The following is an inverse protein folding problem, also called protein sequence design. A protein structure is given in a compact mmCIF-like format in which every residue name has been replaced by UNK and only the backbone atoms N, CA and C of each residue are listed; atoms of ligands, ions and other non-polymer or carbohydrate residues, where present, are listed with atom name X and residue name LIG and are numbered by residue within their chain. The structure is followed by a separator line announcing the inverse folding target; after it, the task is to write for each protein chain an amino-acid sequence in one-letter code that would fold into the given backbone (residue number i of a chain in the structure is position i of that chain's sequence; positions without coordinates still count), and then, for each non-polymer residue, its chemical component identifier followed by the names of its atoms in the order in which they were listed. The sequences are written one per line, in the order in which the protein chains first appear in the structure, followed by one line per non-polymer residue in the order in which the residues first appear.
data_IF_866533073668
#
_entry.id   IF_866533073668
#
_cell.length_a   1.000
_cell.length_b   1.000
_cell.length_c   1.000
_cell.angle_alpha   90.00
_cell.angle_beta   90.00
_cell.angle_gamma   90.00
#
_symmetry.space_group_name_H-M   'P 1'
#
loop_
_entity.id
_entity.type
_entity.pdbx_description
1 polymer ?
#
# COMPACT_ATOMS: atom_id res chain seq x y z
N UNK A 1 9.23 -2.55 -31.87
CA UNK A 1 9.28 -2.26 -30.34
C UNK A 1 11.35 -2.21 -30.45
N UNK A 2 11.24 -0.92 -30.33
CA UNK A 2 12.62 0.19 -30.18
C UNK A 2 13.36 -0.63 -29.07
N UNK A 3 14.11 -1.49 -28.46
CA UNK A 3 14.78 -1.35 -26.84
C UNK A 3 15.63 -0.01 -26.63
N UNK A 4 13.93 0.65 -25.57
CA UNK A 4 14.44 2.01 -24.96
C UNK A 4 15.20 1.22 -23.88
N UNK A 5 16.69 1.34 -23.48
CA UNK A 5 17.29 1.53 -22.45
C UNK A 5 17.25 2.88 -21.54
N UNK A 6 15.45 3.44 -21.57
CA UNK A 6 15.53 4.62 -20.73
C UNK A 6 16.24 3.70 -18.96
N UNK A 7 17.48 4.63 -18.20
CA UNK A 7 16.79 4.28 -16.71
C UNK A 7 18.43 4.76 -15.86
N UNK A 8 19.75 5.50 -16.73
CA UNK A 8 20.54 5.22 -16.07
C UNK A 8 20.97 6.50 -16.76
N UNK A 9 21.08 7.81 -16.06
CA UNK A 9 22.01 9.08 -16.16
C UNK A 9 22.98 9.53 -14.91
N UNK A 10 24.24 9.41 -15.39
CA UNK A 10 25.43 9.31 -14.01
C UNK A 10 25.20 10.80 -13.89
N UNK A 11 24.99 11.30 -12.38
CA UNK A 11 25.37 12.72 -12.02
C UNK A 11 26.96 13.16 -11.57
N UNK A 12 27.27 14.37 -11.35
CA UNK A 12 28.22 15.07 -11.04
C UNK A 12 29.39 13.77 -10.35
N UNK A 13 28.84 13.44 -9.49
CA UNK A 13 29.07 12.80 -8.36
C UNK A 13 29.04 11.56 -8.55
N UNK A 14 29.01 10.88 -9.61
CA UNK A 14 28.95 9.49 -9.89
C UNK A 14 27.66 8.78 -9.69
N UNK A 15 27.08 9.00 -9.18
CA UNK A 15 25.57 8.47 -8.32
C UNK A 15 24.60 8.70 -9.93
N UNK A 16 23.62 7.14 -9.77
CA UNK A 16 22.77 7.17 -10.88
C UNK A 16 21.59 7.50 -10.44
N UNK A 17 21.00 8.75 -10.74
CA UNK A 17 19.22 8.78 -10.65
C UNK A 17 18.28 7.81 -10.48
N UNK A 18 17.81 7.00 -9.55
CA UNK A 18 16.99 6.17 -10.21
C UNK A 18 15.30 7.30 -10.58
N UNK A 19 15.35 7.50 -11.73
CA UNK A 19 14.06 7.93 -12.61
C UNK A 19 13.08 7.52 -11.77
N UNK A 20 12.30 6.85 -11.46
CA UNK A 20 11.57 6.83 -10.51
C UNK A 20 11.78 5.08 -9.78
N UNK A 21 10.78 5.08 -8.62
CA UNK A 21 10.90 3.64 -7.52
C UNK A 21 10.50 2.53 -8.76
N UNK A 22 10.72 1.26 -9.37
CA UNK A 22 10.01 0.35 -9.67
C UNK A 22 8.67 -0.09 -9.30
N UNK A 23 8.45 -0.24 -7.96
CA UNK A 23 6.88 -0.24 -7.22
C UNK A 23 5.93 1.16 -8.34
N UNK A 24 6.64 2.32 -8.47
CA UNK A 24 5.57 3.08 -8.80
C UNK A 24 5.70 3.05 -10.82
N UNK A 25 6.72 2.29 -11.15
CA UNK A 25 6.65 2.17 -12.72
C UNK A 25 5.59 0.83 -13.02
N UNK A 26 5.55 -0.40 -11.87
CA UNK A 26 4.90 -1.27 -12.10
C UNK A 26 3.43 -0.86 -12.24
N UNK A 27 3.00 0.49 -11.23
CA UNK A 27 1.62 0.43 -11.01
C UNK A 27 1.50 1.69 -11.99
N UNK A 28 2.23 2.26 -12.62
CA UNK A 28 1.84 3.09 -14.24
C UNK A 28 2.09 2.52 -14.87
N UNK A 29 2.73 1.25 -15.32
CA UNK A 29 2.65 0.61 -16.69
C UNK A 29 1.57 -0.12 -16.63
N UNK A 30 1.13 -0.67 -15.52
CA UNK A 30 -0.38 -1.62 -15.57
C UNK A 30 -1.46 -0.29 -15.57
N UNK A 31 -1.76 0.89 -15.66
CA UNK A 31 -2.50 1.74 -15.95
C UNK A 31 -2.58 2.11 -17.62
N UNK A 32 -1.22 2.25 -18.02
CA UNK A 32 -0.63 2.31 -19.23
C UNK A 32 -1.46 1.15 -20.17
N UNK A 33 -0.87 -0.17 -19.09
CA UNK A 33 -1.60 -1.19 -20.08
C UNK A 33 -3.32 -1.13 -20.18
N UNK A 34 -3.67 -1.39 -19.36
CA UNK A 34 -5.21 -0.95 -19.60
C UNK A 34 -5.70 0.48 -20.34
N UNK A 35 -5.06 1.25 -20.04
CA UNK A 35 -5.81 2.11 -21.19
C UNK A 35 -5.17 2.10 -22.94
N UNK A 36 -3.78 0.99 -22.87
CA UNK A 36 -3.90 1.00 -24.15
C UNK A 36 -4.82 -0.45 -24.66
N UNK A 37 -5.45 -1.20 -24.00
CA UNK A 37 -6.23 -1.81 -24.13
C UNK A 37 -8.11 -1.36 -24.09
N UNK A 38 -8.37 -0.64 -23.74
CA UNK A 38 -9.27 0.19 -23.46
C UNK A 38 -8.89 1.91 -23.68
N UNK A 39 -9.16 2.29 -24.46
CA UNK A 39 -8.39 4.03 -24.70
C UNK A 39 -9.83 4.81 -24.19
N UNK A 40 -11.23 4.48 -24.54
CA UNK A 40 -12.42 5.16 -23.97
C UNK A 40 -12.07 5.72 -22.66
N UNK A 41 -11.19 4.61 -22.01
CA UNK A 41 -11.37 4.95 -20.42
C UNK A 41 -10.85 6.61 -20.20
N UNK A 42 -9.90 6.94 -21.31
CA UNK A 42 -9.15 8.44 -20.88
C UNK A 42 -10.33 9.88 -21.57
N UNK A 43 -11.60 9.11 -22.04
CA UNK A 43 -12.60 10.31 -22.47
C UNK A 43 -13.39 10.57 -21.37
N UNK A 44 -13.60 9.61 -19.79
CA UNK A 44 -14.14 10.11 -19.05
C UNK A 44 -15.39 10.08 -19.29
N UNK A 45 -16.35 9.23 -20.07
CA UNK A 45 -17.61 9.60 -20.68
C UNK A 45 -18.70 9.08 -19.54
N UNK A 46 -18.62 9.18 -18.10
CA UNK A 46 -19.00 8.59 -17.10
C UNK A 46 -19.93 7.32 -17.02
N UNK A 47 -19.45 6.85 -18.33
CA UNK A 47 -20.23 5.26 -17.86
C UNK A 47 -19.21 4.34 -16.92
N UNK A 48 -17.90 4.39 -17.06
CA UNK A 48 -16.88 3.94 -16.45
C UNK A 48 -15.76 4.85 -15.87
N UNK A 49 -15.89 4.78 -14.54
CA UNK A 49 -15.13 5.17 -13.73
C UNK A 49 -13.58 4.44 -13.55
N UNK A 50 -12.61 5.03 -13.75
CA UNK A 50 -10.90 4.60 -13.92
C UNK A 50 -10.79 4.89 -12.22
N UNK A 51 -10.44 3.97 -11.27
CA UNK A 51 -10.39 4.36 -9.63
C UNK A 51 -8.88 3.76 -9.07
N UNK A 52 -8.48 4.65 -8.62
CA UNK A 52 -7.13 3.83 -7.95
C UNK A 52 -7.24 4.47 -6.55
N UNK A 53 -6.70 3.64 -5.41
CA UNK A 53 -7.18 3.48 -4.16
C UNK A 53 -6.03 3.05 -3.87
N UNK A 54 -5.58 3.46 -2.55
CA UNK A 54 -4.79 3.15 -1.06
C UNK A 54 -5.67 2.67 0.14
N UNK A 55 -5.76 1.18 0.26
CA UNK A 55 -6.95 0.83 1.57
C UNK A 55 -5.30 0.39 2.11
N UNK A 56 -5.77 0.56 4.05
CA UNK A 56 -4.63 0.33 4.60
C UNK A 56 -5.84 -0.98 5.64
N UNK A 57 -4.79 -2.34 5.92
CA UNK A 57 -5.40 -3.49 6.97
C UNK A 57 -4.49 -4.12 7.15
N UNK A 58 -4.43 -5.69 7.13
CA UNK A 58 -3.41 -6.42 7.35
C UNK A 58 -3.37 -7.78 5.87
N UNK A 59 -2.55 -8.06 5.91
CA UNK A 59 -2.35 -9.33 5.05
C UNK A 59 -2.25 -10.57 5.70
N UNK A 60 -3.33 -11.36 5.42
CA UNK A 60 -3.11 -12.27 6.46
C UNK A 60 -2.76 -13.64 5.14
N UNK A 61 -1.64 -14.36 5.75
CA UNK A 61 -1.55 -16.06 5.22
C UNK A 61 -2.80 -16.83 5.44
N UNK A 62 -2.78 -17.21 4.33
CA UNK A 62 -4.50 -17.91 4.13
C UNK A 62 -4.37 -19.48 5.24
N UNK A 63 -3.30 -19.75 5.13
CA UNK A 63 -2.91 -21.24 5.59
C UNK A 63 -2.56 -21.21 7.34
N UNK A 64 -1.83 -20.12 7.90
CA UNK A 64 -1.86 -20.16 9.16
C UNK A 64 -2.85 -19.39 9.86
N UNK A 65 -3.54 -18.43 9.18
CA UNK A 65 -4.55 -17.02 9.66
C UNK A 65 -3.37 -16.08 10.49
N UNK A 66 -2.68 -15.91 10.28
CA UNK A 66 -2.01 -14.78 11.17
C UNK A 66 -1.05 -13.94 10.41
N UNK A 67 -0.52 -12.67 10.85
CA UNK A 67 -0.37 -12.10 9.83
C UNK A 67 1.09 -12.52 8.95
N UNK A 68 0.89 -11.87 8.03
CA UNK A 68 2.22 -12.17 7.08
C UNK A 68 3.33 -11.25 7.62
N UNK A 69 4.41 -12.17 7.85
CA UNK A 69 6.18 -11.38 8.34
C UNK A 69 6.92 -12.52 7.45
N UNK A 70 7.45 -11.16 7.09
CA UNK A 70 8.56 -11.15 5.57
C UNK A 70 10.08 -10.97 6.70
N UNK A 71 11.14 -11.93 6.58
CA UNK A 71 12.39 -11.58 7.04
C UNK A 71 13.24 -10.11 6.29
N UNK A 72 12.17 -9.10 6.26
CA UNK A 72 12.84 -7.84 5.50
C UNK A 72 12.90 -6.53 6.77
N UNK A 73 13.67 -6.26 6.00
CA UNK A 73 13.96 -4.73 6.90
C UNK A 73 12.90 -3.64 6.87
N UNK A 74 12.91 -3.05 5.69
CA UNK A 74 11.73 -2.57 5.06
C UNK A 74 10.06 -3.05 4.22
N UNK A 75 9.66 -1.83 4.14
CA UNK A 75 8.15 -2.35 3.45
C UNK A 75 8.61 -3.19 2.18
N UNK A 76 7.61 -3.82 1.72
CA UNK A 76 8.00 -4.80 0.07
C UNK A 76 6.61 -5.23 -0.05
N UNK A 77 6.72 -4.65 -1.44
CA UNK A 77 5.44 -5.11 -2.36
C UNK A 77 5.70 -6.51 -2.58
N UNK A 78 4.39 -7.57 -2.40
CA UNK A 78 4.18 -8.64 -2.56
C UNK A 78 3.75 -8.53 -3.97
N UNK A 79 4.93 -9.84 -4.26
CA UNK A 79 3.78 -10.22 -5.83
C UNK A 79 2.97 -11.10 -5.82
N UNK A 80 2.02 -11.07 -6.60
CA UNK A 80 0.51 -11.63 -6.86
C UNK A 80 0.35 -13.05 -5.76
N UNK A 81 -0.63 -13.22 -4.60
CA UNK A 81 -0.73 -14.53 -4.35
C UNK A 81 -0.29 -15.34 -4.86
N UNK A 82 0.28 -16.78 -4.96
CA UNK A 82 0.15 -17.82 -5.28
C UNK A 82 0.24 -18.69 -4.40
N UNK A 83 -0.05 -19.93 -5.08
CA UNK A 83 -0.38 -21.12 -4.46
C UNK A 83 0.63 -21.70 -3.24
N UNK A 84 2.17 -21.39 -3.31
CA UNK A 84 3.13 -21.70 -2.78
C UNK A 84 3.06 -20.95 -1.69
N UNK A 85 2.96 -19.46 -1.60
CA UNK A 85 2.56 -18.13 -0.61
C UNK A 85 1.04 -17.61 -0.77
N UNK A 86 0.15 -18.12 -0.61
CA UNK A 86 -1.27 -17.65 -0.44
C UNK A 86 -1.34 -17.20 0.70
N UNK A 87 -1.71 -15.73 0.85
CA UNK A 87 -1.96 -14.76 1.34
C UNK A 87 -3.47 -13.57 0.83
N UNK A 88 -4.02 -13.20 2.12
CA UNK A 88 -5.08 -12.22 1.23
C UNK A 88 -5.24 -11.15 2.48
N UNK A 89 -5.83 -9.85 1.79
CA UNK A 89 -5.27 -8.49 2.09
C UNK A 89 -6.89 -8.76 3.09
N UNK A 90 -7.07 -8.23 4.13
CA UNK A 90 -8.08 -7.98 5.02
C UNK A 90 -7.79 -6.31 5.12
N UNK A 91 -8.43 -5.59 5.15
CA UNK A 91 -9.03 -4.17 5.27
C UNK A 91 -9.45 -3.89 6.59
N UNK A 92 -9.25 -3.21 6.79
CA UNK A 92 -9.55 -3.04 8.45
C UNK A 92 -8.68 -2.03 9.38
N UNK A 93 -8.99 -1.43 10.34
CA UNK A 93 -7.77 -0.57 11.61
C UNK A 93 -9.22 -0.55 12.94
N UNK A 94 -8.69 -0.54 14.08
CA UNK A 94 -9.26 -0.26 14.98
C UNK A 94 -9.92 1.55 15.03
N UNK A 95 -10.78 1.57 15.71
CA UNK A 95 -11.42 2.72 16.07
C UNK A 95 -10.73 3.85 15.88
N UNK A 96 -9.93 3.98 17.13
CA UNK A 96 -8.65 4.89 17.64
C UNK A 96 -7.21 5.01 16.51
N UNK A 97 -7.22 4.25 15.65
CA UNK A 97 -6.48 3.94 14.61
C UNK A 97 -6.64 5.16 13.24
N UNK A 98 -7.83 4.88 13.20
CA UNK A 98 -8.71 5.91 12.13
C UNK A 98 -9.03 7.17 12.42
N UNK A 99 -9.34 7.32 13.69
CA UNK A 99 -9.33 8.72 14.50
C UNK A 99 -8.07 9.47 14.30
N UNK A 100 -7.25 8.89 14.79
CA UNK A 100 -5.56 9.53 15.13
C UNK A 100 -5.36 9.69 14.07
N UNK A 101 -5.26 8.83 12.56
CA UNK A 101 -5.04 9.48 11.29
C UNK A 101 -5.74 10.50 11.06
N UNK A 102 -6.72 10.51 10.70
CA UNK A 102 -7.84 11.71 10.31
C UNK A 102 -7.77 13.05 11.19
N UNK A 103 -7.69 13.08 12.76
CA UNK A 103 -6.74 13.72 13.49
C UNK A 103 -5.69 14.68 13.00
N UNK A 104 -4.19 13.77 12.80
CA UNK A 104 -3.43 14.06 12.26
C UNK A 104 -3.37 14.95 10.93
N UNK A 105 -4.02 14.76 9.77
CA UNK A 105 -4.38 14.99 8.44
C UNK A 105 -4.72 16.27 8.93
N UNK A 106 -6.01 16.51 9.45
CA UNK A 106 -6.49 17.92 9.64
C UNK A 106 -5.72 18.98 10.33
N UNK A 107 -5.28 18.46 11.08
CA UNK A 107 -4.25 19.65 11.62
C UNK A 107 -2.72 19.60 10.51
N UNK A 108 -2.62 18.65 10.08
CA UNK A 108 -0.99 18.95 8.91
C UNK A 108 -1.89 20.35 7.93
N UNK A 109 -3.20 19.57 7.58
CA UNK A 109 -3.79 20.66 6.59
C UNK A 109 -4.26 21.93 7.34
N UNK A 110 -4.69 22.21 8.23
CA UNK A 110 -5.06 23.36 8.68
C UNK A 110 -3.62 24.31 9.44
N UNK A 111 -2.19 23.72 9.84
CA UNK A 111 -1.55 23.98 9.90
C UNK A 111 -0.96 24.52 8.53
N UNK A 112 -0.63 23.97 7.20
CA UNK A 112 -0.16 23.99 6.32
C UNK A 112 -1.32 25.06 5.56
N UNK A 113 -2.24 25.48 5.86
CA UNK A 113 -3.20 26.12 5.24
C UNK A 113 -3.66 25.36 4.21
N UNK A 114 -3.93 24.37 3.72
CA UNK A 114 -4.14 23.56 2.96
C UNK A 114 -5.65 23.26 2.67
N UNK A 115 -6.33 23.89 1.62
CA UNK A 115 -8.17 24.03 1.49
C UNK A 115 -8.74 22.65 1.81
N UNK A 116 -9.44 21.71 2.22
CA UNK A 116 -10.22 20.52 2.30
C UNK A 116 -11.44 21.08 2.41
N UNK A 117 -12.23 19.89 1.72
CA UNK A 117 -13.74 19.34 1.99
C UNK A 117 -14.34 18.34 3.08
N UNK A 118 -14.69 18.62 4.15
CA UNK A 118 -15.64 17.21 4.38
C UNK A 118 -16.95 17.36 3.96
N UNK A 119 -17.37 16.52 3.60
CA UNK A 119 -18.51 15.64 3.57
C UNK A 119 -19.09 14.14 4.29
N UNK A 120 -20.27 14.16 5.15
CA UNK A 120 -20.48 13.22 5.44
C UNK A 120 -21.47 12.67 4.82
N UNK A 121 -21.67 11.09 4.69
CA UNK A 121 -22.84 10.20 3.77
C UNK A 121 -22.92 8.95 4.81
N UNK A 122 -24.12 8.63 4.86
CA UNK A 122 -24.24 7.08 5.38
C UNK A 122 -24.98 6.73 4.13
N UNK A 123 -24.40 5.16 3.85
CA UNK A 123 -25.30 4.22 2.74
C UNK A 123 -25.43 3.37 3.29
N UNK A 124 -26.58 2.20 2.86
CA UNK A 124 -26.90 0.88 3.10
C UNK A 124 -26.72 0.05 1.56
N UNK A 125 -25.64 -0.40 1.47
CA UNK A 125 -25.29 -0.75 -0.03
C UNK A 125 -25.21 -2.30 0.25
N UNK A 126 -26.14 -2.91 -0.27
CA UNK A 126 -26.63 -4.00 -1.20
C UNK A 126 -26.45 -4.70 -2.20
N UNK A 127 -25.80 -5.86 -2.09
CA UNK A 127 -25.20 -7.01 -3.20
C UNK A 127 -26.06 -8.01 -3.80
N UNK A 128 -26.67 -7.45 -5.04
CA UNK A 128 -26.85 -8.75 -5.71
C UNK A 128 -26.53 -9.32 -6.88
N UNK A 129 -26.73 -10.54 -7.27
CA UNK A 129 -26.02 -11.25 -8.40
C UNK A 129 -26.71 -10.32 -9.43
N UNK A 130 -25.27 -10.24 -10.38
CA UNK A 130 -25.86 -9.38 -12.12
C UNK A 130 -26.58 -10.25 -13.00
N UNK A 131 -27.57 -10.28 -13.14
CA UNK A 131 -28.81 -11.22 -14.24
C UNK A 131 -28.12 -11.45 -15.48
N UNK A 132 -27.14 -10.22 -15.64
CA UNK A 132 -26.60 -10.58 -17.03
C UNK A 132 -24.93 -11.34 -17.18
N UNK A 133 -24.49 -12.44 -16.40
CA UNK A 133 -23.67 -12.99 -16.36
C UNK A 133 -23.63 -14.06 -15.94
N UNK A 134 -22.88 -15.10 -16.53
CA UNK A 134 -22.69 -16.69 -15.52
C UNK A 134 -21.92 -16.54 -14.18
N UNK A 135 -22.26 -17.28 -13.57
CA UNK A 135 -21.63 -17.36 -11.70
C UNK A 135 -19.91 -18.34 -11.90
N UNK A 136 -19.40 -17.97 -13.21
CA UNK A 136 -17.75 -18.54 -12.96
C UNK A 136 -16.79 -17.24 -13.18
N UNK A 137 -17.51 -16.16 -12.85
CA UNK A 137 -16.33 -14.93 -13.03
C UNK A 137 -16.56 -13.92 -11.75
N UNK A 138 -15.79 -13.69 -11.38
CA UNK A 138 -15.31 -12.67 -9.71
C UNK A 138 -16.03 -11.06 -10.17
N UNK A 139 -17.36 -11.04 -11.66
CA UNK A 139 -18.07 -9.98 -12.19
C UNK A 139 -19.30 -10.09 -11.67
N UNK A 140 -19.88 -11.26 -10.18
CA UNK A 140 -20.65 -11.29 -10.55
C UNK A 140 -22.05 -10.70 -9.13
N UNK A 141 -21.72 -9.59 -9.08
CA UNK A 141 -22.23 -8.77 -7.99
C UNK A 141 -22.28 -7.44 -8.13
N UNK A 142 -23.74 -6.93 -7.99
CA UNK A 142 -23.91 -5.29 -8.35
C UNK A 142 -24.12 -5.00 -7.14
N UNK A 143 -23.62 -3.62 -6.72
CA UNK A 143 -24.12 -2.71 -5.33
C UNK A 143 -25.30 -2.56 -6.10
N UNK A 144 -26.05 -1.85 -4.95
CA UNK A 144 -27.29 -1.14 -5.26
C UNK A 144 -26.92 -0.03 -3.80
N UNK A 145 -26.68 1.42 -3.50
CA UNK A 145 -26.44 1.86 -2.62
C UNK A 145 -27.47 2.87 -2.49
N UNK A 146 -28.07 2.93 -1.62
CA UNK A 146 -29.24 3.81 -0.97
C UNK A 146 -29.16 4.49 0.50
N UNK A 147 -29.09 5.83 0.20
CA UNK A 147 -28.97 6.57 1.51
C UNK A 147 -29.83 6.40 3.05
N UNK A 148 -28.89 6.18 3.90
CA UNK A 148 -29.19 6.06 5.71
C UNK A 148 -29.57 6.85 6.30
N UNK A 149 -30.64 6.58 6.83
CA UNK A 149 -31.54 5.60 7.08
C UNK A 149 -32.07 4.99 5.76
N UNK A 150 -32.33 3.73 5.38
CA UNK A 150 -33.48 3.31 4.36
C UNK A 150 -34.91 3.28 4.37
N UNK A 151 -35.76 3.75 4.03
CA UNK A 151 -37.07 3.01 3.93
C UNK A 151 -38.20 2.68 3.00
N UNK A 152 -38.41 1.88 3.40
CA UNK A 152 -39.30 1.16 2.10
C UNK A 152 -39.64 1.85 0.79
N UNK A 153 -40.07 2.81 0.61
CA UNK A 153 -40.13 4.00 -0.80
C UNK A 153 -38.97 4.40 -1.18
N UNK A 154 -37.57 4.05 -0.65
CA UNK A 154 -36.69 4.99 -0.95
C UNK A 154 -36.21 4.90 -2.17
N UNK A 155 -35.54 5.26 -3.06
CA UNK A 155 -35.02 4.81 -4.47
C UNK A 155 -33.57 4.63 -4.10
N UNK A 156 -32.87 3.61 -4.94
CA UNK A 156 -31.36 3.39 -5.25
C UNK A 156 -30.94 4.43 -5.78
N UNK A 157 -29.34 5.41 -5.10
CA UNK A 157 -28.91 6.58 -5.92
C UNK A 157 -27.87 5.98 -6.55
N UNK A 158 -27.12 4.87 -6.60
CA UNK A 158 -26.20 3.98 -7.60
C UNK A 158 -26.28 2.91 -7.70
N UNK A 159 -25.89 2.42 -8.85
CA UNK A 159 -25.65 1.13 -8.96
C UNK A 159 -24.55 1.27 -9.62
N UNK A 160 -23.37 0.00 -9.27
CA UNK A 160 -22.43 0.14 -10.02
C UNK A 160 -22.17 -1.57 -9.76
N UNK A 161 -21.34 -2.27 -10.23
CA UNK A 161 -20.42 -3.18 -9.99
C UNK A 161 -18.57 -2.78 -10.43
N UNK A 162 -18.20 -3.28 -9.85
CA UNK A 162 -16.53 -3.19 -9.72
C UNK A 162 -15.50 -4.72 -10.06
N UNK A 163 -14.94 -4.46 -11.80
CA UNK A 163 -14.13 -4.67 -11.97
C UNK A 163 -12.55 -4.81 -11.27
N UNK A 164 -11.76 -5.45 -10.77
CA UNK A 164 -10.69 -5.50 -10.34
C UNK A 164 -9.61 -5.75 -10.98
N UNK A 165 -8.73 -4.54 -11.46
CA UNK A 165 -8.04 -5.28 -13.10
C UNK A 165 -6.02 -5.39 -12.15
N UNK A 166 -5.96 -4.66 -11.04
CA UNK A 166 -4.42 -4.47 -10.28
C UNK A 166 -4.37 -4.87 -8.81
N UNK A 167 -4.23 -5.13 -8.16
CA UNK A 167 -3.34 -5.03 -6.97
C UNK A 167 -2.21 -5.43 -6.90
N UNK A 168 -1.41 -4.21 -5.72
CA UNK A 168 -0.27 -4.13 -5.55
C UNK A 168 -0.18 -3.84 -3.85
N UNK A 169 0.25 -5.43 -3.27
CA UNK A 169 0.50 -5.62 -1.40
C UNK A 169 1.84 -5.18 -1.00
N UNK A 170 1.30 -3.95 -0.13
CA UNK A 170 3.21 -3.66 0.33
C UNK A 170 2.84 -4.41 2.29
N UNK A 171 3.88 -5.21 2.19
CA UNK A 171 3.60 -5.88 4.00
C UNK A 171 4.69 -5.44 4.42
N UNK A 172 4.51 -4.85 5.51
CA UNK A 172 5.54 -3.97 6.88
C UNK A 172 6.12 -4.85 6.81
N UNK A 173 7.37 -5.04 7.53
CA UNK A 173 8.26 -6.07 8.44
C UNK A 173 7.92 -5.63 9.45
N UNK A 174 8.29 -7.01 9.69
CA UNK A 174 8.29 -7.34 11.37
C UNK A 174 9.07 -7.07 12.14
N UNK A 175 8.70 -6.52 13.32
CA UNK A 175 10.23 -6.31 13.82
C UNK A 175 11.35 -7.11 14.06
N UNK A 176 13.00 -7.03 13.64
CA UNK A 176 13.21 -8.16 14.40
C UNK A 176 13.31 -9.17 16.00
N UNK A 177 12.58 -9.60 16.08
CA UNK A 177 11.76 -10.01 17.44
C UNK A 177 10.45 -10.79 17.68
N UNK A 178 9.58 -10.17 16.30
CA UNK A 178 8.27 -10.73 16.39
C UNK A 178 8.13 -11.90 15.89
N UNK A 179 9.25 -12.67 15.41
CA UNK A 179 9.17 -14.09 14.64
C UNK A 179 9.82 -15.43 15.78
N UNK A 180 10.24 -14.75 16.85
CA UNK A 180 10.35 -15.33 17.89
C UNK A 180 9.85 -15.24 18.94
N UNK A 181 8.69 -14.04 19.12
CA UNK A 181 7.41 -14.28 20.66
C UNK A 181 6.95 -14.26 19.78
N UNK A 182 6.35 -15.65 19.82
CA UNK A 182 4.92 -15.52 20.26
C UNK A 182 3.82 -14.96 21.00
N UNK A 183 4.58 -13.69 21.53
CA UNK A 183 4.20 -12.76 22.82
C UNK A 183 3.65 -11.83 22.46
N UNK A 184 3.83 -10.82 20.81
CA UNK A 184 3.20 -9.87 21.10
C UNK A 184 1.87 -9.63 20.24
N UNK A 185 1.53 -10.69 19.97
CA UNK A 185 -0.46 -10.89 19.89
C UNK A 185 -1.13 -10.09 21.21
N UNK A 186 -0.75 -10.37 22.26
CA UNK A 186 -1.11 -10.25 23.14
C UNK A 186 -1.05 -8.48 23.54
N UNK A 187 -0.36 -7.66 23.19
CA UNK A 187 -0.77 -6.09 23.46
C UNK A 187 -0.85 -5.22 21.99
N UNK A 188 -1.61 -6.15 21.27
CA UNK A 188 -2.94 -4.76 20.86
C UNK A 188 -2.68 -4.13 19.88
N UNK A 189 -1.56 -4.13 18.92
CA UNK A 189 -1.35 -3.67 17.80
C UNK A 189 -0.86 -4.56 16.53
N UNK A 190 -1.42 -5.35 15.91
CA UNK A 190 -0.37 -5.79 14.50
C UNK A 190 -0.12 -4.32 13.37
N UNK A 191 1.34 -4.84 13.49
CA UNK A 191 1.39 -4.15 12.16
C UNK A 191 0.71 -3.77 11.26
N UNK A 192 0.17 -2.72 10.61
CA UNK A 192 -0.48 -2.44 9.00
C UNK A 192 0.02 -2.50 8.19
N UNK A 193 -0.24 -3.36 7.22
CA UNK A 193 0.18 -3.23 5.89
C UNK A 193 -0.90 -2.29 4.96
N UNK A 194 -0.63 -2.00 3.73
CA UNK A 194 -1.50 -1.06 2.65
C UNK A 194 -1.79 -2.26 1.44
N UNK A 195 -2.72 -1.69 0.61
CA UNK A 195 -2.77 -2.46 -1.32
C UNK A 195 -3.15 -0.83 -1.60
N UNK A 196 -2.35 -0.89 -3.11
CA UNK A 196 -2.86 -0.40 -4.01
C UNK A 196 -3.77 -0.57 -4.95
N UNK A 197 -4.24 -0.42 -5.01
CA UNK A 197 -5.57 -1.23 -6.41
C UNK A 197 -6.28 -0.61 -7.39
N UNK A 198 -6.43 -1.18 -8.54
CA UNK A 198 -7.10 -0.37 -10.03
C UNK A 198 -7.96 -0.93 -10.29
N UNK A 199 -9.05 -0.63 -9.75
CA UNK A 199 -9.83 -1.25 -10.22
C UNK A 199 -11.56 0.40 -11.69
N UNK A 200 -12.16 -0.76 -12.29
CA UNK A 200 -13.28 -0.23 -12.95
C UNK A 200 -14.05 -0.05 -12.45
N UNK A 201 -15.10 0.98 -12.14
CA UNK A 201 -16.56 1.42 -11.61
C UNK A 201 -17.52 1.55 -12.81
N UNK A 202 -18.12 0.17 -12.91
CA UNK A 202 -18.90 0.29 -13.94
C UNK A 202 -20.67 0.96 -13.78
N UNK A 203 -20.86 2.36 -14.25
CA UNK A 203 -22.06 2.44 -13.72
C UNK A 203 -23.52 1.94 -14.19
N UNK A 204 -24.37 1.65 -13.54
CA UNK A 204 -25.68 1.27 -13.94
C UNK A 204 -26.81 2.12 -13.66
N UNK A 205 -27.99 2.06 -14.28
CA UNK A 205 -29.21 2.70 -13.89
C UNK A 205 -29.59 2.23 -12.78
N UNK A 206 -29.58 2.67 -11.75
CA UNK A 206 -29.94 2.06 -10.16
C UNK A 206 -31.61 1.97 -9.91
N UNK A 207 -32.84 2.22 -10.68
CA UNK A 207 -33.94 2.35 -10.84
C UNK A 207 -34.06 0.77 -11.71
N UNK A 208 -33.33 0.68 -12.99
CA UNK A 208 -33.49 -0.55 -13.81
C UNK A 208 -33.08 -1.73 -13.18
N UNK A 209 -31.88 -1.70 -12.60
CA UNK A 209 -31.32 -2.47 -11.66
C UNK A 209 -32.40 -3.14 -10.78
N UNK A 210 -33.09 -2.00 -9.98
CA UNK A 210 -33.87 -2.55 -8.50
C UNK A 210 -34.95 -3.41 -9.37
N UNK A 211 -35.36 -2.80 -10.29
CA UNK A 211 -36.28 -3.50 -10.83
C UNK A 211 -36.15 -4.44 -11.54
N UNK A 212 -35.05 -5.24 -11.60
CA UNK A 212 -34.64 -6.82 -11.67
C UNK A 212 -35.45 -7.53 -10.34
N UNK A 213 -34.83 -6.91 -9.58
CA UNK A 213 -35.05 -7.93 -8.06
C UNK A 213 -36.88 -8.05 -7.88
N UNK A 214 -37.15 -9.31 -7.45
CA UNK A 214 -38.63 -9.63 -7.19
C UNK A 214 -38.79 -9.71 -5.74
N UNK A 215 -39.85 -8.41 -4.93
CA UNK A 215 -39.49 -8.40 -3.27
C UNK A 215 -38.76 -7.34 -2.64
N UNK A 216 -38.65 -7.38 -1.54
CA UNK A 216 -37.39 -6.39 -0.88
C UNK A 216 -35.80 -7.28 -0.84
N UNK A 217 -35.55 -5.74 -1.20
CA UNK A 217 -33.75 -6.18 -1.39
C UNK A 217 -33.20 -6.61 -0.62
N UNK A 218 -33.47 -6.44 0.64
CA UNK A 218 -33.02 -7.24 1.92
C UNK A 218 -32.94 -8.76 1.84
N UNK A 219 -34.19 -9.40 1.03
CA UNK A 219 -34.55 -10.59 0.82
C UNK A 219 -33.63 -11.38 -0.70
N UNK A 220 -33.09 -10.47 -1.04
CA UNK A 220 -32.84 -11.11 -2.60
C UNK A 220 -30.83 -10.98 -2.62
N UNK A 221 -30.28 -9.92 -1.67
CA UNK A 221 -28.98 -9.56 -1.39
C UNK A 221 -28.46 -10.50 -0.89
N UNK A 222 -27.09 -10.80 -1.37
CA UNK A 222 -26.13 -11.63 -0.71
C UNK A 222 -25.27 -11.28 0.85
N UNK A 223 -25.06 -10.00 0.39
CA UNK A 223 -24.76 -9.08 1.31
C UNK A 223 -25.07 -7.63 1.48
N UNK A 224 -25.19 -7.47 2.88
CA UNK A 224 -25.55 -5.82 3.41
C UNK A 224 -24.51 -5.01 3.70
N UNK A 225 -23.78 -3.93 3.65
CA UNK A 225 -23.24 -3.31 4.03
C UNK A 225 -23.74 -1.77 4.09
N UNK A 226 -23.73 -1.77 5.66
CA UNK A 226 -24.11 -0.31 5.93
C UNK A 226 -22.83 0.87 6.52
N UNK A 227 -22.86 1.54 5.97
CA UNK A 227 -22.08 2.30 5.76
C UNK A 227 -21.76 4.00 6.25
N UNK A 228 -21.04 3.92 7.62
CA UNK A 228 -20.70 5.63 8.15
C UNK A 228 -19.86 6.01 7.67
N UNK A 229 -19.40 6.90 6.86
CA UNK A 229 -18.51 7.47 6.00
C UNK A 229 -18.11 9.56 6.22
N UNK A 230 -16.94 9.25 6.42
CA UNK A 230 -16.59 11.22 6.73
C UNK A 230 -15.94 11.03 5.28
N UNK A 231 -15.69 11.69 4.27
CA UNK A 231 -15.05 12.33 3.33
C UNK A 231 -13.93 13.48 3.29
N UNK A 232 -13.19 13.40 3.36
CA UNK A 232 -12.26 14.21 3.16
C UNK A 232 -11.32 14.79 1.67
N UNK A 233 -11.93 15.91 1.28
CA UNK A 233 -11.55 16.02 -0.28
C UNK A 233 -10.32 17.36 -0.15
N UNK A 234 -9.14 16.88 -0.92
CA UNK A 234 -7.62 17.41 -0.41
C UNK A 234 -7.14 17.90 -1.84
N UNK A 235 -7.08 18.85 -2.15
CA UNK A 235 -6.44 18.92 -3.85
C UNK A 235 -6.49 17.97 -4.36
N UNK A 236 -5.65 17.05 -4.91
CA UNK A 236 -5.76 15.73 -6.25
C UNK A 236 -6.55 14.38 -5.67
N UNK A 237 -6.72 14.59 -3.92
CA UNK A 237 -7.32 12.95 -3.33
C UNK A 237 -8.32 13.36 -2.64
N UNK A 238 -9.01 12.30 -2.25
CA UNK A 238 -9.70 11.91 -1.49
C UNK A 238 -9.68 11.06 -0.31
N UNK A 239 -9.73 11.13 1.05
CA UNK A 239 -9.45 10.07 2.18
C UNK A 239 -10.81 10.16 2.45
N UNK A 240 -11.57 8.87 2.42
CA UNK A 240 -12.42 8.31 2.68
C UNK A 240 -12.23 7.46 4.20
N UNK A 241 -12.47 7.93 5.76
CA UNK A 241 -12.97 7.23 6.33
C UNK A 241 -14.66 6.90 6.74
N UNK A 242 -14.65 5.18 6.69
CA UNK A 242 -15.82 4.64 7.11
C UNK A 242 -15.57 3.71 7.77
N UNK A 243 -16.90 4.02 8.95
CA UNK A 243 -17.30 2.78 9.84
C UNK A 243 -18.37 1.89 8.54
N UNK A 244 -18.09 0.61 8.93
CA UNK A 244 -18.85 -0.23 7.93
C UNK A 244 -19.67 -1.42 9.00
N UNK A 245 -20.67 -1.77 8.90
CA UNK A 245 -21.07 -3.09 9.40
C UNK A 245 -21.58 -4.01 8.45
N UNK A 246 -21.21 -5.23 8.21
CA UNK A 246 -21.53 -6.45 7.21
C UNK A 246 -22.53 -7.25 7.74
N UNK A 247 -23.61 -7.20 7.00
CA UNK A 247 -24.78 -8.11 7.34
C UNK A 247 -24.75 -8.83 6.34
N UNK A 248 -24.42 -10.47 7.09
CA UNK A 248 -24.17 -11.84 5.77
C UNK A 248 -25.52 -12.29 6.19
N UNK A 249 -26.67 -12.63 5.04
CA UNK A 249 -27.99 -13.31 5.09
C UNK A 249 -27.82 -14.88 4.98
N UNK A 250 -26.79 -15.56 4.23
CA UNK A 250 -26.49 -16.97 3.62
C UNK A 250 -26.42 -18.11 4.63
N UNK A 251 -25.71 -17.57 6.16
CA UNK A 251 -25.52 -18.70 6.63
C UNK A 251 -25.58 -18.63 7.93
N UNK A 252 -26.66 -17.50 8.40
CA UNK A 252 -27.23 -17.17 9.79
C UNK A 252 -26.57 -15.60 10.23
N UNK A 253 -27.29 -14.96 10.39
CA UNK A 253 -26.97 -13.62 10.92
C UNK A 253 -25.36 -13.85 11.58
N UNK A 254 -24.39 -12.84 10.73
CA UNK A 254 -23.33 -12.43 10.95
C UNK A 254 -23.11 -10.98 10.81
N UNK A 255 -22.81 -10.51 11.88
CA UNK A 255 -22.11 -9.15 11.89
C UNK A 255 -20.91 -8.65 12.38
N UNK A 256 -20.55 -8.17 11.28
CA UNK A 256 -19.14 -7.80 11.42
C UNK A 256 -18.85 -6.39 11.53
N UNK A 257 -18.11 -6.02 11.92
CA UNK A 257 -17.65 -4.39 12.54
C UNK A 257 -16.72 -4.12 12.16
N UNK A 258 -16.17 -3.11 11.07
CA UNK A 258 -15.00 -2.77 10.34
C UNK A 258 -14.91 -1.26 10.47
N UNK A 259 -13.52 -0.92 10.57
CA UNK A 259 -13.21 0.63 10.63
C UNK A 259 -12.45 0.51 9.43
N UNK A 260 -12.41 1.69 7.94
CA UNK A 260 -11.94 1.17 6.72
C UNK A 260 -11.18 2.76 6.51
N UNK A 261 -10.15 2.53 6.31
CA UNK A 261 -9.14 3.98 5.52
C UNK A 261 -9.04 3.92 4.42
N UNK A 262 -9.67 4.61 3.36
CA UNK A 262 -9.00 4.82 2.04
C UNK A 262 -9.17 5.57 1.66
N UNK A 263 -7.71 6.26 0.42
CA UNK A 263 -7.14 7.08 -0.03
C UNK A 263 -7.41 6.82 -1.65
N UNK A 264 -7.93 7.85 -1.93
CA UNK A 264 -8.13 7.55 -3.86
C UNK A 264 -7.51 8.51 -4.52
N UNK A 265 -7.28 8.51 -5.63
CA UNK A 265 -6.60 9.59 -6.43
C UNK A 265 -8.42 10.12 -7.44
N UNK A 266 -8.26 11.29 -6.96
CA UNK A 266 -9.19 11.66 -8.19
C UNK A 266 -9.12 12.14 -9.75
N UNK A 267 -10.63 11.18 -10.36
CA UNK A 267 -9.79 10.64 -11.91
C UNK A 267 -10.00 11.96 -12.98
N UNK A 268 -10.68 12.69 -12.56
CA UNK A 268 -10.50 14.34 -13.16
C UNK A 268 -8.78 15.50 -13.23
N UNK A 269 -7.74 14.53 -12.22
CA UNK A 269 -6.77 15.24 -12.00
C UNK A 269 -5.70 14.46 -12.58
N UNK A 270 -5.59 13.35 -12.31
CA UNK A 270 -4.22 12.01 -12.67
C UNK A 270 -4.99 11.78 -14.47
N UNK A 271 -6.11 11.61 -14.55
CA UNK A 271 -6.41 11.07 -16.10
C UNK A 271 -5.55 11.88 -17.00
N UNK A 272 -6.23 12.83 -17.35
CA UNK A 272 -5.44 14.07 -17.96
C UNK A 272 -3.96 13.94 -18.14
N UNK A 273 -3.60 13.93 -16.94
CA UNK A 273 -1.64 13.64 -16.31
C UNK A 273 -1.27 11.81 -17.30
N UNK A 274 -1.69 11.15 -17.06
CA UNK A 274 -1.54 9.54 -17.72
C UNK A 274 -1.98 10.09 -19.31
N UNK A 275 -2.49 10.58 -19.95
CA UNK A 275 -2.81 10.71 -21.36
C UNK A 275 -1.36 11.58 -22.01
N UNK A 276 -1.09 12.66 -21.46
CA UNK A 276 -0.13 13.16 -21.66
C UNK A 276 1.37 12.33 -21.46
N UNK A 277 1.50 11.53 -20.53
CA UNK A 277 2.60 10.51 -20.00
C UNK A 277 2.25 9.50 -21.19
N UNK A 278 1.20 9.05 -22.01
CA UNK A 278 1.46 8.01 -23.19
C UNK A 278 1.83 8.82 -24.23
N UNK A 279 1.14 9.82 -24.51
CA UNK A 279 1.73 10.92 -25.69
C UNK A 279 2.94 11.29 -25.74
N UNK A 280 3.63 11.16 -24.95
CA UNK A 280 5.19 11.92 -24.49
C UNK A 280 6.05 10.36 -24.34
N UNK A 281 5.40 9.74 -24.28
CA UNK A 281 6.63 8.40 -24.05
C UNK A 281 6.15 7.83 -25.43
N UNK A 282 4.99 7.57 -26.03
CA UNK A 282 4.98 6.96 -27.41
C UNK A 282 5.96 7.88 -28.83
N UNK A 283 5.85 9.23 -28.20
CA UNK A 283 6.35 10.43 -29.31
C UNK A 283 8.14 9.94 -29.12
N UNK A 284 8.48 9.13 -27.94
CA UNK A 284 9.77 10.29 -27.36
C UNK A 284 10.30 11.06 -27.03
N UNK A 285 9.14 11.65 -26.83
CA UNK A 285 9.88 13.24 -25.61
C UNK A 285 10.02 13.34 -24.55
N UNK A 286 9.61 11.73 -24.18
CA UNK A 286 10.16 11.77 -22.30
C UNK A 286 11.97 11.24 -22.46
N UNK A 287 12.53 12.21 -21.47
CA UNK A 287 14.21 11.55 -21.36
C UNK A 287 14.27 11.43 -20.15
N UNK A 288 13.18 11.43 -19.27
CA UNK A 288 13.77 10.66 -17.93
C UNK A 288 12.06 10.50 -17.34
N UNK A 289 11.58 9.34 -17.16
CA UNK A 289 10.61 8.74 -16.98
C UNK A 289 9.64 9.32 -15.44
N UNK A 290 10.29 9.29 -14.26
CA UNK A 290 10.00 10.12 -12.79
C UNK A 290 10.07 11.56 -12.96
N UNK A 291 10.59 12.46 -13.82
CA UNK A 291 10.39 13.42 -13.70
C UNK A 291 8.53 14.42 -14.52
N UNK A 292 8.16 12.98 -15.09
CA UNK A 292 6.94 13.62 -15.71
C UNK A 292 5.70 13.40 -14.12
N UNK A 293 4.74 14.46 -14.37
CA UNK A 293 4.02 15.10 -13.94
C UNK A 293 3.10 13.81 -13.49
N UNK A 294 2.36 12.58 -14.32
CA UNK A 294 1.80 11.53 -13.63
C UNK A 294 2.85 11.15 -12.51
N UNK A 295 3.96 10.55 -13.25
CA UNK A 295 4.82 9.47 -12.18
C UNK A 295 4.87 10.24 -10.87
N UNK A 296 5.08 11.60 -10.93
CA UNK A 296 5.55 12.54 -9.89
C UNK A 296 3.80 12.29 -8.90
N UNK A 297 2.93 12.76 -9.18
CA UNK A 297 1.72 12.12 -8.59
C UNK A 297 1.09 11.03 -8.14
N UNK A 298 1.59 9.96 -9.11
CA UNK A 298 1.56 8.92 -8.32
C UNK A 298 2.43 8.24 -7.08
N UNK A 299 3.94 8.85 -7.51
CA UNK A 299 4.82 8.75 -6.51
C UNK A 299 4.70 9.10 -5.13
N UNK A 300 3.76 10.51 -5.24
CA UNK A 300 2.88 11.11 -3.98
C UNK A 300 2.05 10.43 -3.16
N UNK A 301 0.86 9.92 -4.19
CA UNK A 301 -0.04 9.30 -3.63
C UNK A 301 0.67 7.81 -2.71
N UNK A 302 1.42 7.16 -3.54
CA UNK A 302 1.89 5.60 -2.51
C UNK A 302 2.87 6.05 -1.52
N UNK A 303 3.20 7.22 -1.40
CA UNK A 303 4.12 7.87 -0.56
C UNK A 303 3.05 8.28 0.57
N UNK A 304 1.91 8.59 0.24
CA UNK A 304 1.33 8.92 0.95
C UNK A 304 0.29 8.23 1.32
N UNK A 305 -0.07 7.18 1.49
CA UNK A 305 -0.50 5.63 1.72
C UNK A 305 0.60 5.15 2.76
N UNK A 306 1.47 5.13 2.00
CA UNK A 306 2.95 4.50 3.04
C UNK A 306 2.90 5.27 4.28
N UNK A 307 3.33 7.08 4.03
CA UNK A 307 3.21 7.48 5.16
C UNK A 307 2.25 7.40 6.56
N UNK A 308 0.64 7.52 5.82
CA UNK A 308 -0.50 6.93 6.85
C UNK A 308 0.21 5.59 7.07
N UNK A 309 0.26 4.74 7.05
CA UNK A 309 0.93 3.17 7.56
C UNK A 309 1.72 3.43 8.24
N UNK A 310 3.02 3.61 8.41
CA UNK A 310 4.57 4.30 9.27
C UNK A 310 3.60 4.61 9.88
N UNK A 311 2.62 5.80 10.25
CA UNK A 311 2.27 6.40 11.33
C UNK A 311 1.41 5.65 12.09
N UNK A 312 0.62 5.11 11.42
CA UNK A 312 0.03 3.82 12.41
C UNK A 312 0.69 2.87 12.99
N UNK A 313 1.45 2.88 12.23
CA UNK A 313 2.64 1.46 12.93
C UNK A 313 3.79 1.62 13.96
N UNK A 314 3.91 3.46 14.19
CA UNK A 314 4.48 3.88 14.88
C UNK A 314 3.84 4.51 16.54
N UNK A 315 2.41 4.43 16.02
CA UNK A 315 1.32 5.18 17.06
C UNK A 315 1.49 4.28 17.94
N UNK A 316 1.63 4.65 19.69
CA UNK A 316 1.19 4.01 20.19
C UNK A 316 0.02 3.91 20.77
N UNK A 317 -1.47 2.97 21.04
CA UNK A 317 -2.29 3.00 21.99
C UNK A 317 -2.61 4.21 22.88
N UNK A 318 -3.44 5.10 22.71
CA UNK A 318 -3.40 6.34 23.81
C UNK A 318 -3.87 5.47 24.84
N UNK A 319 -3.01 5.36 26.14
CA UNK A 319 -3.33 4.81 27.45
C UNK A 319 -4.15 5.51 28.07
N UNK A 320 -5.62 5.33 27.65
CA UNK A 320 -6.73 5.93 28.68
C UNK A 320 -7.01 3.99 29.37
N UNK A 321 -6.38 4.02 30.77
CA UNK A 321 -7.07 3.29 31.58
C UNK A 321 -6.00 3.19 32.71
N UNK A 322 -5.86 3.52 33.48
CA UNK A 322 -5.12 3.18 35.42
C UNK A 322 -4.29 2.27 34.94
N UNK A 323 -3.17 3.11 35.58
CA UNK A 323 -2.31 2.41 37.25
C UNK A 323 -2.08 1.18 36.94
N UNK A 324 -0.88 0.78 36.57
CA UNK A 324 -0.12 0.08 37.32
C UNK A 324 1.13 -0.29 35.73
N UNK A 325 2.20 0.26 35.99
CA UNK A 325 3.13 -1.03 36.84
C UNK A 325 4.46 0.53 36.81
N UNK A 326 4.79 0.79 38.17
CA UNK A 326 5.92 0.93 38.57
C UNK A 326 6.90 -0.32 38.12
N UNK A 327 7.95 -0.29 38.09
CA UNK A 327 9.04 -1.00 37.79
C UNK A 327 9.77 -1.82 36.46
N UNK A 328 10.34 -0.62 35.72
CA UNK A 328 11.22 -1.90 34.56
C UNK A 328 12.21 -0.92 34.27
N UNK A 329 13.38 0.15 35.23
CA UNK A 329 14.78 0.21 34.99
C UNK A 329 15.23 -0.47 33.83
N UNK A 330 15.75 -0.07 32.94
CA UNK A 330 16.28 -1.22 31.98
C UNK A 330 16.70 -0.58 30.37
N UNK A 331 17.93 0.12 30.90
CA UNK A 331 18.90 0.87 29.50
C UNK A 331 18.37 0.86 28.34
N UNK A 332 18.03 2.11 28.30
CA UNK A 332 17.75 2.53 27.00
C UNK A 332 19.21 3.47 26.32
N UNK A 333 20.13 2.77 25.33
CA UNK A 333 21.18 3.29 25.26
C UNK A 333 22.15 1.97 25.34
N UNK A 334 21.63 0.72 24.18
CA UNK A 334 22.45 -0.35 23.33
C UNK A 334 22.24 -0.43 21.59
N UNK A 335 23.23 0.24 21.40
CA UNK A 335 23.08 -0.42 19.58
C UNK A 335 23.30 -1.66 20.07
N UNK A 336 22.37 -2.53 18.84
CA UNK A 336 22.56 -3.91 18.89
C UNK A 336 23.67 -3.91 17.75
N UNK A 337 24.80 -5.24 17.78
CA UNK A 337 25.70 -5.52 17.39
C UNK A 337 24.69 -7.08 16.38
N UNK A 338 25.40 -6.46 15.38
CA UNK A 338 24.13 -7.63 14.38
C UNK A 338 24.92 -8.17 13.69
N UNK A 339 26.29 -8.28 14.28
CA UNK A 339 27.48 -9.87 13.83
C UNK A 339 27.28 -10.73 14.87
N UNK A 340 26.54 -11.15 15.48
CA UNK A 340 26.18 -11.31 15.97
C UNK A 340 25.04 -12.92 15.69
N UNK A 341 23.95 -12.19 14.76
CA UNK A 341 23.02 -13.13 14.12
C UNK A 341 23.00 -13.91 12.86
N UNK A 342 23.66 -14.96 13.45
CA UNK A 342 23.87 -16.09 12.11
C UNK A 342 22.24 -16.88 12.00
N UNK A 343 21.52 -16.56 10.67
CA UNK A 343 20.91 -17.47 9.99
C UNK A 343 21.29 -19.08 9.74
N UNK A 344 20.00 -19.97 10.39
CA UNK A 344 20.48 -21.35 9.69
C UNK A 344 20.49 -21.26 8.12
N UNK A 345 21.45 -22.11 7.40
CA UNK A 345 22.50 -22.14 6.16
C UNK A 345 21.21 -22.54 4.98
N UNK A 346 19.84 -23.37 5.42
CA UNK A 346 18.82 -23.65 4.94
C UNK A 346 18.13 -22.40 4.61
N UNK A 347 18.04 -21.50 5.65
CA UNK A 347 16.83 -20.76 5.70
C UNK A 347 17.68 -19.25 4.57
N UNK A 348 18.90 -19.05 4.32
CA UNK A 348 19.85 -18.18 3.46
C UNK A 348 19.79 -18.91 2.29
N UNK A 349 19.85 -20.54 2.07
CA UNK A 349 19.43 -20.64 1.02
C UNK A 349 18.28 -20.48 0.19
N UNK A 350 17.45 -21.10 0.68
CA UNK A 350 15.73 -21.09 0.82
C UNK A 350 15.85 -18.99 0.00
N UNK A 351 15.93 -18.53 1.08
CA UNK A 351 15.86 -16.52 0.75
C UNK A 351 16.93 -16.03 -0.76
N UNK A 352 18.52 -16.91 -0.97
CA UNK A 352 19.06 -16.53 -2.27
C UNK A 352 18.04 -17.54 -3.33
N UNK A 353 17.20 -18.61 -3.19
CA UNK A 353 16.81 -19.48 -4.33
C UNK A 353 15.36 -18.48 -4.89
N UNK A 354 14.53 -18.16 -3.41
CA UNK A 354 13.28 -17.47 -3.97
C UNK A 354 13.40 -16.29 -3.78
N UNK A 355 14.10 -15.38 -3.01
CA UNK A 355 13.79 -14.10 -3.00
C UNK A 355 14.88 -13.03 -3.77
N UNK A 356 16.03 -13.55 -3.97
CA UNK A 356 17.14 -13.06 -4.52
C UNK A 356 17.13 -12.99 -6.21
N UNK A 357 15.98 -12.61 -7.16
CA UNK A 357 16.52 -11.65 -7.85
C UNK A 357 15.80 -9.96 -7.97
N UNK A 358 15.94 -9.70 -6.82
CA UNK A 358 15.66 -7.95 -6.37
C UNK A 358 16.49 -7.55 -5.97
N UNK A 359 17.13 -6.16 -6.39
CA UNK A 359 18.60 -5.21 -6.33
C UNK A 359 18.50 -4.63 -4.30
N UNK A 360 19.03 -4.37 -3.86
CA UNK A 360 19.78 -4.88 -2.45
C UNK A 360 19.38 -4.07 -1.38
N UNK A 361 19.11 -4.41 -0.26
CA UNK A 361 18.85 -3.50 0.88
C UNK A 361 20.31 -3.26 1.49
N UNK A 362 19.73 -1.84 2.14
CA UNK A 362 20.88 -0.90 3.12
C UNK A 362 22.12 -1.24 3.06
N UNK A 363 22.04 -2.62 3.11
CA UNK A 363 23.92 -3.09 4.23
C UNK A 363 24.75 -3.38 2.81
N UNK A 364 24.11 -3.18 1.23
CA UNK A 364 25.16 -2.90 -0.03
C UNK A 364 25.78 -1.32 -0.25
N UNK A 365 25.22 -0.20 0.57
CA UNK A 365 25.97 0.79 0.49
C UNK A 365 27.18 1.01 1.42
N UNK A 366 27.62 0.53 2.83
CA UNK A 366 28.15 0.42 3.50
C UNK A 366 29.85 -0.61 3.00
N UNK A 367 29.26 -1.87 2.58
CA UNK A 367 30.12 -2.17 1.50
C UNK A 367 30.48 -1.47 0.59
N UNK A 368 29.50 -1.09 -0.17
CA UNK A 368 30.60 -0.72 -1.32
C UNK A 368 31.34 0.79 -1.06
N UNK A 369 30.63 1.36 0.01
CA UNK A 369 31.34 2.92 0.33
C UNK A 369 33.13 2.41 1.03
N UNK A 370 32.97 0.98 1.63
CA UNK A 370 33.81 0.99 2.41
C UNK A 370 35.46 0.00 1.27
N UNK A 371 34.85 -0.70 0.45
CA UNK A 371 35.35 -1.99 -0.82
C UNK A 371 36.60 -1.49 -1.43
N UNK A 372 36.57 -0.20 -1.93
CA UNK A 372 37.77 0.54 -2.78
C UNK A 372 38.78 0.46 -1.69
N UNK A 373 38.46 0.95 -0.50
CA UNK A 373 39.66 1.51 0.22
C UNK A 373 39.88 0.03 0.96
N UNK A 374 39.43 -0.68 1.43
CA UNK A 374 40.09 -1.87 1.65
C UNK A 374 40.50 -2.46 1.23
N UNK A 375 40.23 -2.45 -0.36
CA UNK A 375 40.98 -3.43 -1.26
C UNK A 375 42.30 -3.01 -2.01
N UNK A 376 42.32 -1.37 -1.58
CA UNK A 376 43.31 -0.48 -1.15
C UNK A 376 44.62 -1.05 -0.20
N UNK A 377 43.76 -1.36 1.26
CA UNK A 377 44.48 -1.76 2.43
C UNK A 377 44.80 -3.48 2.23
N UNK A 378 44.14 -4.09 1.46
CA UNK A 378 44.50 -5.73 1.30
C UNK A 378 43.94 -6.15 2.78
N UNK A 379 42.91 -5.56 3.10
CA UNK A 379 42.04 -6.25 4.18
C UNK A 379 41.16 -7.52 3.90
N UNK A 380 40.87 -8.24 4.83
CA UNK A 380 39.27 -9.13 4.82
C UNK A 380 38.47 -8.60 4.01
N UNK A 381 38.06 -9.01 3.13
CA UNK A 381 36.76 -8.61 2.65
C UNK A 381 35.54 -8.92 3.37
N UNK A 382 35.63 -9.72 3.67
CA UNK A 382 34.19 -10.69 4.65
C UNK A 382 33.97 -9.69 5.78
N UNK A 383 34.82 -9.26 6.70
CA UNK A 383 34.39 -8.47 7.62
C UNK A 383 34.97 -7.14 7.78
N UNK A 384 33.51 -6.38 7.75
CA UNK A 384 33.82 -4.77 8.02
C UNK A 384 34.12 -4.23 9.43
N UNK A 385 35.40 -3.43 9.69
CA UNK A 385 35.52 -2.88 11.30
C UNK A 385 34.99 -1.76 10.99
N UNK A 386 34.95 -1.01 12.24
CA UNK A 386 34.58 0.30 12.63
C UNK A 386 36.15 0.94 12.10
N UNK A 387 36.59 1.08 11.86
CA UNK A 387 38.24 1.66 11.39
C UNK A 387 37.87 1.11 9.92
N UNK A 388 37.40 0.84 9.02
CA UNK A 388 37.12 0.91 7.73
C UNK A 388 36.04 1.86 7.09
N UNK A 389 35.16 2.14 7.80
CA UNK A 389 34.05 3.41 7.87
C UNK A 389 34.71 4.49 8.43
N UNK A 390 35.52 4.36 9.28
CA UNK A 390 36.05 6.16 10.13
C UNK A 390 36.67 6.67 8.34
N UNK A 391 37.89 5.28 8.04
CA UNK A 391 38.44 5.85 6.78
C UNK A 391 37.78 6.25 5.74
N UNK A 392 36.67 5.58 5.24
CA UNK A 392 36.41 5.82 3.60
C UNK A 392 35.10 7.03 3.98
N UNK A 393 34.82 7.40 5.13
CA UNK A 393 34.38 8.87 5.81
C UNK A 393 34.97 9.84 5.83
N UNK A 394 36.23 9.73 5.24
CA UNK A 394 37.20 10.57 6.05
C UNK A 394 37.78 11.37 7.51
N UNK A 395 36.84 10.77 8.26
CA UNK A 395 37.16 11.43 9.85
C UNK A 395 38.85 10.27 10.45
N UNK A 396 39.03 9.39 9.73
CA UNK A 396 40.45 8.91 9.86
C UNK A 396 41.50 8.65 8.82
N UNK A 397 42.37 9.70 8.84
CA UNK A 397 43.10 9.42 7.44
C UNK A 397 44.17 8.26 7.26
N UNK A 398 44.00 7.50 5.85
CA UNK A 398 44.34 6.74 5.09
C UNK A 398 46.16 6.18 6.30
N UNK A 399 46.43 5.37 6.64
CA UNK A 399 47.30 4.94 7.43
C UNK A 399 48.65 4.90 6.28
N UNK A 400 49.75 5.10 6.42
CA UNK A 400 50.47 5.45 5.38
C UNK A 400 51.02 3.41 4.54
N UNK A 401 50.99 3.68 3.54
CA UNK A 401 51.33 2.75 2.78
C UNK A 401 52.48 2.05 3.32
N UNK A 402 52.61 0.95 4.65
CA UNK A 402 53.66 0.33 4.50
C UNK A 402 54.18 -0.79 3.52
N UNK A 403 54.69 -0.34 2.22
CA UNK A 403 55.21 -1.03 1.30
C UNK A 403 56.76 -0.54 1.47
N UNK A 404 57.90 -0.89 2.60
CA UNK A 404 58.86 -1.75 2.01
C UNK A 404 59.21 -2.49 2.75
N UNK A 405 60.00 -3.40 1.96
CA UNK A 405 60.78 -4.86 2.03
C UNK A 405 59.38 -5.81 2.23
#
# INVERSE_FOLDING_TARGET
MGKTNLDEYELIDGSFSAGCSQEIEFIAQSLVDLVEASPELLNMDGKVDLEVEGRIGTLINENTKEKVLLPVEGMCLLLPSEKEFSYRFSPGLEKWQMTSVVEELRKDFDESKIPYIIKNKNTNDYYIQNPNKSETEDKSLIRLSYISPKNQKDKPTEAIWKEKIAVFDFCSPGQPGDLETKHNIENGTLLKDFRIAINLEHKENPTEVANTVTGPIENSCVLERRRERETIEVSNFVLDSTHVVQIESRRGFRQFETYELELELKPCHFIPLLKSYIEDTNNGKLKVIGTHPFIKLLANFVNLVFGITLFLNNKKPNEQIESCIQNSFGNEKQIMDLTSCTQPNEMVQAFKKYVSPITPILGDYLYRAVTSEKQKLNRPQDIICKDDIEISLGIKPLPPDTKEI
#
